data_IF_940116293648
#
_entry.id   IF_940116293648
#
_cell.length_a   1.000
_cell.length_b   1.000
_cell.length_c   1.000
_cell.angle_alpha   90.00
_cell.angle_beta   90.00
_cell.angle_gamma   90.00
#
_symmetry.space_group_name_H-M   'P 1'
#
loop_
_entity.id
_entity.type
_entity.pdbx_description
1 polymer ?
#
# COMPACT_ATOMS: atom_id res chain seq x y z
N UNK A 1 -46.09 -31.33 96.78
CA UNK A 1 -46.67 -31.97 95.58
C UNK A 1 -46.57 -31.08 94.73
N UNK A 2 -45.73 -31.81 93.78
CA UNK A 2 -44.76 -30.27 92.43
C UNK A 2 -46.35 -30.36 91.38
N UNK A 3 -46.77 -28.90 91.15
CA UNK A 3 -47.28 -29.14 89.96
C UNK A 3 -47.06 -29.52 88.70
N UNK A 4 -48.34 -30.02 87.84
CA UNK A 4 -47.75 -30.54 86.84
C UNK A 4 -47.60 -29.28 85.54
N UNK A 5 -46.75 -29.04 85.03
CA UNK A 5 -45.98 -28.11 84.00
C UNK A 5 -46.93 -28.27 82.92
N UNK A 6 -47.90 -27.11 82.52
CA UNK A 6 -48.77 -27.12 81.34
C UNK A 6 -47.70 -26.41 80.26
N UNK A 7 -47.38 -27.61 79.31
CA UNK A 7 -46.17 -26.85 78.06
C UNK A 7 -46.44 -26.49 77.37
N UNK A 8 -47.55 -25.94 76.82
CA UNK A 8 -48.76 -25.11 76.13
C UNK A 8 -49.91 -24.20 76.41
N UNK A 9 -49.39 -23.42 77.79
CA UNK A 9 -50.15 -22.63 78.03
C UNK A 9 -49.65 -21.00 77.81
N UNK A 10 -48.64 -21.04 77.30
CA UNK A 10 -47.83 -19.25 76.80
C UNK A 10 -48.37 -19.51 75.16
N UNK A 11 -48.71 -20.81 74.42
CA UNK A 11 -48.60 -20.83 72.93
C UNK A 11 -49.87 -20.26 72.53
N UNK A 12 -49.59 -18.75 71.83
CA UNK A 12 -50.43 -18.18 71.38
C UNK A 12 -51.24 -19.25 70.19
N UNK A 13 -52.45 -19.56 70.44
CA UNK A 13 -53.26 -20.11 69.59
C UNK A 13 -53.13 -19.55 68.22
N UNK A 14 -52.51 -19.74 67.22
CA UNK A 14 -52.35 -19.28 65.94
C UNK A 14 -53.03 -19.93 65.01
N UNK A 15 -54.45 -19.81 64.88
CA UNK A 15 -55.26 -20.34 63.68
C UNK A 15 -54.74 -20.27 62.32
N UNK A 16 -54.45 -21.22 61.76
CA UNK A 16 -53.87 -20.88 60.57
C UNK A 16 -55.20 -20.43 59.44
N UNK A 17 -55.12 -19.53 59.17
CA UNK A 17 -55.17 -19.06 58.19
C UNK A 17 -55.62 -19.43 56.95
N UNK A 18 -56.37 -20.44 56.05
CA UNK A 18 -55.93 -20.91 54.74
C UNK A 18 -55.66 -19.59 53.71
N UNK A 19 -54.26 -20.62 52.87
CA UNK A 19 -53.95 -19.32 52.34
C UNK A 19 -54.41 -18.84 51.26
N UNK A 20 -54.89 -17.30 51.68
CA UNK A 20 -55.80 -16.75 50.47
C UNK A 20 -55.46 -16.72 49.07
N UNK A 21 -55.60 -17.40 48.22
CA UNK A 21 -55.49 -17.55 46.44
C UNK A 21 -55.44 -16.13 45.63
N UNK A 22 -55.88 -15.22 46.21
CA UNK A 22 -56.18 -13.77 45.36
C UNK A 22 -54.70 -13.50 45.12
N UNK A 23 -54.74 -12.73 43.70
CA UNK A 23 -53.11 -12.26 43.77
C UNK A 23 -53.00 -10.91 44.66
N UNK A 24 -52.04 -11.02 45.33
CA UNK A 24 -51.45 -9.98 46.15
C UNK A 24 -51.37 -8.77 45.56
N UNK A 25 -51.56 -7.70 46.19
CA UNK A 25 -51.85 -6.23 45.29
C UNK A 25 -50.42 -5.80 44.89
N UNK A 26 -50.71 -4.97 44.07
CA UNK A 26 -49.12 -4.42 43.54
C UNK A 26 -48.49 -4.05 44.41
N UNK A 27 -49.37 -2.98 45.17
CA UNK A 27 -47.87 -2.66 46.71
C UNK A 27 -47.76 -3.20 47.72
N UNK A 28 -48.29 -4.53 47.68
CA UNK A 28 -47.56 -5.49 48.64
C UNK A 28 -46.37 -6.76 48.25
N UNK A 29 -46.59 -6.30 46.64
CA UNK A 29 -45.68 -7.45 46.37
C UNK A 29 -44.38 -6.74 45.82
N UNK A 30 -44.80 -5.54 45.89
CA UNK A 30 -43.65 -4.46 45.71
C UNK A 30 -42.42 -4.38 47.50
N UNK A 31 -43.49 -4.09 48.28
CA UNK A 31 -43.31 -4.45 49.49
C UNK A 31 -42.60 -5.51 50.27
N UNK A 32 -42.80 -6.81 50.04
CA UNK A 32 -42.73 -7.97 50.43
C UNK A 32 -41.03 -8.51 49.31
N UNK A 33 -41.00 -7.86 48.33
CA UNK A 33 -39.70 -7.89 47.21
C UNK A 33 -38.43 -6.92 47.91
N UNK A 34 -37.29 -7.32 48.74
CA UNK A 34 -36.32 -7.35 49.18
C UNK A 34 -35.42 -7.20 47.31
N UNK A 35 -35.42 -7.85 46.89
CA UNK A 35 -35.08 -7.92 45.48
C UNK A 35 -35.77 -7.42 44.13
N UNK A 36 -36.58 -6.59 44.48
CA UNK A 36 -36.90 -5.86 43.46
C UNK A 36 -38.44 -6.58 42.06
N UNK A 37 -38.74 -6.35 41.07
CA UNK A 37 -39.89 -6.80 40.45
C UNK A 37 -39.14 -8.23 39.43
N UNK A 38 -40.18 -9.49 39.84
CA UNK A 38 -39.52 -10.63 38.47
C UNK A 38 -40.05 -10.11 37.34
N UNK A 39 -39.27 -10.05 36.34
CA UNK A 39 -39.44 -10.08 34.85
C UNK A 39 -39.40 -11.33 34.32
N UNK A 40 -40.11 -11.90 33.67
CA UNK A 40 -39.81 -12.91 32.65
C UNK A 40 -39.21 -12.91 31.50
N UNK A 41 -37.83 -13.23 31.15
CA UNK A 41 -37.63 -13.35 29.95
C UNK A 41 -36.85 -14.80 29.22
N UNK A 42 -37.64 -14.88 28.39
CA UNK A 42 -37.87 -16.40 27.78
C UNK A 42 -37.93 -17.31 28.52
N UNK A 43 -39.16 -17.11 29.21
CA UNK A 43 -39.71 -18.45 30.01
C UNK A 43 -38.79 -18.47 31.39
N UNK A 44 -37.86 -17.70 31.82
CA UNK A 44 -36.90 -17.51 33.17
C UNK A 44 -37.32 -16.45 33.88
N UNK A 45 -37.47 -16.77 34.97
CA UNK A 45 -38.01 -15.29 36.12
C UNK A 45 -36.66 -14.78 36.86
N UNK A 46 -36.25 -13.95 35.92
CA UNK A 46 -35.33 -13.07 36.56
C UNK A 46 -35.65 -11.79 37.36
N UNK A 47 -34.61 -11.95 38.80
CA UNK A 47 -34.91 -10.64 39.95
C UNK A 47 -33.32 -9.65 39.03
N UNK A 48 -33.99 -8.83 39.18
CA UNK A 48 -33.02 -7.78 39.34
C UNK A 48 -33.82 -6.64 40.31
N UNK A 49 -32.41 -5.96 40.35
CA UNK A 49 -32.45 -5.04 41.89
C UNK A 49 -32.15 -3.33 41.11
N UNK A 50 -33.59 -2.78 40.74
CA UNK A 50 -33.56 -1.85 39.92
C UNK A 50 -32.42 -0.95 39.66
N UNK A 51 -31.80 -0.29 40.87
CA UNK A 51 -30.54 0.69 40.97
C UNK A 51 -29.85 -0.31 40.37
N UNK A 52 -29.04 -0.99 40.71
CA UNK A 52 -28.22 -1.97 39.98
C UNK A 52 -28.07 -2.30 38.20
N UNK A 53 -29.67 -2.53 38.31
CA UNK A 53 -29.81 -2.43 36.89
C UNK A 53 -29.86 -1.48 35.96
N UNK A 54 -30.15 0.33 36.74
CA UNK A 54 -30.22 1.34 36.21
C UNK A 54 -28.53 1.47 35.63
N UNK A 55 -27.34 1.48 36.70
CA UNK A 55 -26.07 1.30 36.48
C UNK A 55 -25.51 0.13 35.71
N UNK A 56 -25.91 -0.85 35.75
CA UNK A 56 -24.98 -1.57 34.76
C UNK A 56 -26.07 -1.58 33.41
N UNK A 57 -26.46 -1.42 32.88
CA UNK A 57 -27.25 -0.62 32.00
C UNK A 57 -26.80 0.54 31.20
N UNK A 58 -26.32 1.70 32.11
CA UNK A 58 -25.67 2.98 31.95
C UNK A 58 -24.18 2.76 31.10
N UNK A 59 -23.60 1.22 32.13
CA UNK A 59 -22.77 0.85 32.22
C UNK A 59 -22.16 0.16 30.93
N UNK A 60 -22.79 -0.65 30.80
CA UNK A 60 -23.38 -1.75 29.66
C UNK A 60 -23.14 -0.15 28.25
N UNK A 61 -24.21 0.44 27.73
CA UNK A 61 -24.40 1.32 26.75
C UNK A 61 -23.28 2.28 26.76
N UNK A 62 -22.53 2.61 27.91
CA UNK A 62 -21.21 3.36 27.68
C UNK A 62 -20.34 2.34 27.18
N UNK A 63 -20.12 1.27 26.96
CA UNK A 63 -19.13 0.37 26.68
C UNK A 63 -19.41 0.35 25.24
N UNK A 64 -20.79 -0.03 25.15
CA UNK A 64 -21.01 -0.52 24.17
C UNK A 64 -20.80 0.50 22.45
N UNK A 65 -21.06 1.85 22.98
CA UNK A 65 -21.00 2.60 22.27
C UNK A 65 -19.73 3.00 22.02
N UNK A 66 -18.60 2.83 22.95
CA UNK A 66 -16.74 3.10 22.76
C UNK A 66 -16.40 2.47 22.02
N UNK A 67 -16.66 1.18 22.11
CA UNK A 67 -16.39 -0.11 21.21
C UNK A 67 -16.55 -0.08 20.13
N UNK A 68 -17.81 0.17 19.53
CA UNK A 68 -18.32 0.63 18.77
C UNK A 68 -18.05 1.75 17.93
N UNK A 69 -17.82 2.78 18.35
CA UNK A 69 -16.63 3.95 17.48
C UNK A 69 -15.73 3.62 17.25
N UNK A 70 -14.88 2.98 18.17
CA UNK A 70 -13.25 2.76 18.55
C UNK A 70 -13.35 1.13 17.14
N UNK A 71 -14.46 0.52 16.88
CA UNK A 71 -14.44 -0.86 15.60
C UNK A 71 -14.60 0.07 14.29
N UNK A 72 -15.35 1.36 14.69
CA UNK A 72 -15.96 1.87 13.00
C UNK A 72 -14.58 2.41 12.88
N UNK A 73 -13.44 3.02 13.41
CA UNK A 73 -12.41 4.05 13.62
C UNK A 73 -11.34 2.79 12.59
N UNK A 74 -11.32 1.85 13.78
CA UNK A 74 -10.59 1.23 13.18
C UNK A 74 -10.65 0.33 11.73
N UNK A 75 -12.17 -0.19 11.37
CA UNK A 75 -12.80 -0.22 10.20
C UNK A 75 -12.24 0.39 9.28
N UNK A 76 -12.38 1.78 9.29
CA UNK A 76 -12.12 2.76 8.50
C UNK A 76 -10.41 3.08 8.24
N UNK A 77 -10.05 2.91 8.90
CA UNK A 77 -8.65 2.94 8.91
C UNK A 77 -7.84 1.63 8.11
N UNK A 78 -8.54 0.61 8.67
CA UNK A 78 -8.02 -0.42 7.32
C UNK A 78 -8.23 -0.84 6.17
N UNK A 79 -9.38 -0.03 6.00
CA UNK A 79 -10.28 0.02 4.85
C UNK A 79 -9.56 0.80 4.03
N UNK A 80 -9.08 2.42 4.39
CA UNK A 80 -8.28 2.93 3.77
C UNK A 80 -6.84 2.65 3.52
N UNK A 81 -6.11 1.74 4.72
CA UNK A 81 -4.83 1.24 4.28
C UNK A 81 -5.25 0.19 3.14
N UNK A 82 -6.27 -0.58 3.50
CA UNK A 82 -6.37 -1.52 2.33
C UNK A 82 -6.21 -1.03 1.03
N UNK A 83 -7.17 0.39 0.75
CA UNK A 83 -7.22 0.96 -0.23
C UNK A 83 -6.13 1.04 -1.13
N UNK A 84 -5.12 2.35 -0.11
CA UNK A 84 -4.15 2.82 -0.12
C UNK A 84 -2.87 1.84 -1.36
N UNK A 85 -2.93 0.39 -0.28
CA UNK A 85 -2.13 -0.75 -0.85
C UNK A 85 -2.74 -1.19 -2.28
N UNK A 86 -4.10 -1.54 -2.37
CA UNK A 86 -4.83 -1.98 -4.00
C UNK A 86 -3.99 -0.59 -4.83
N UNK A 87 -4.31 0.54 -4.50
CA UNK A 87 -3.52 1.63 -5.33
C UNK A 87 -2.43 1.39 -5.81
N UNK A 88 -1.16 1.11 -4.63
CA UNK A 88 0.29 0.83 -4.49
C UNK A 88 0.45 -0.38 -5.66
N UNK A 89 -0.34 -1.42 -5.56
CA UNK A 89 -0.34 -2.77 -6.29
C UNK A 89 -1.16 -2.19 -7.72
N UNK A 90 -2.02 -1.80 -8.14
CA UNK A 90 -2.04 -1.37 -9.26
C UNK A 90 -1.02 -0.82 -9.76
N UNK A 91 -0.55 0.24 -9.32
CA UNK A 91 0.21 1.42 -9.74
C UNK A 91 1.77 0.64 -10.31
N UNK A 92 1.77 -0.82 -9.61
CA UNK A 92 2.66 -1.36 -9.20
C UNK A 92 2.86 -2.06 -10.88
N UNK A 93 1.65 -2.84 -10.75
CA UNK A 93 0.81 -3.73 -12.17
C UNK A 93 1.00 -3.42 -13.31
N UNK A 94 0.93 -1.44 -13.30
CA UNK A 94 0.52 -0.77 -14.62
C UNK A 94 2.57 -0.60 -15.05
N UNK A 95 3.19 -0.81 -13.80
CA UNK A 95 4.59 -0.06 -14.49
C UNK A 95 5.44 -1.54 -14.60
N UNK A 96 4.94 -2.54 -14.21
CA UNK A 96 5.86 -3.64 -14.38
C UNK A 96 5.08 -4.44 -15.13
N UNK A 97 5.14 -5.19 -16.22
CA UNK A 97 4.22 -5.80 -17.34
C UNK A 97 5.25 -7.17 -17.63
N UNK A 98 6.91 -6.90 -17.67
CA UNK A 98 7.08 -7.99 -17.83
C UNK A 98 7.83 -8.78 -16.42
N UNK A 99 7.76 -10.30 -17.01
CA UNK A 99 8.28 -11.49 -15.73
C UNK A 99 9.41 -10.68 -15.14
N UNK A 100 9.08 -10.18 -13.87
CA UNK A 100 10.36 -10.01 -12.92
C UNK A 100 11.45 -10.92 -12.30
N UNK A 101 11.15 -12.29 -12.30
CA UNK A 101 12.36 -12.80 -11.77
C UNK A 101 13.33 -12.88 -12.17
N UNK A 102 13.34 -13.34 -13.75
CA UNK A 102 14.61 -13.60 -14.75
C UNK A 102 15.14 -12.18 -14.49
N UNK A 103 14.86 -11.11 -14.87
CA UNK A 103 14.66 -10.15 -15.53
C UNK A 103 15.57 -9.24 -14.66
N UNK A 104 15.07 -9.21 -13.33
CA UNK A 104 15.29 -8.73 -12.09
C UNK A 104 16.54 -8.64 -11.47
N UNK A 105 17.20 -10.25 -11.81
CA UNK A 105 18.51 -10.74 -11.05
C UNK A 105 19.66 -10.10 -12.17
N UNK A 106 19.05 -10.03 -13.51
CA UNK A 106 20.02 -9.62 -14.31
C UNK A 106 20.70 -8.34 -14.44
N UNK A 107 19.29 -7.72 -13.94
CA UNK A 107 19.57 -6.46 -13.64
C UNK A 107 20.52 -5.72 -12.18
N UNK A 108 20.42 -6.68 -11.30
CA UNK A 108 20.96 -6.60 -10.31
C UNK A 108 22.48 -7.08 -10.41
N UNK A 109 22.77 -8.35 -11.11
CA UNK A 109 23.67 -8.70 -11.50
C UNK A 109 24.93 -7.40 -12.31
N UNK A 110 24.33 -7.04 -13.34
CA UNK A 110 24.65 -5.87 -13.67
C UNK A 110 24.99 -4.77 -13.04
N UNK A 111 23.88 -4.05 -12.29
CA UNK A 111 24.72 -3.14 -11.25
C UNK A 111 26.04 -3.75 -10.39
N UNK A 112 25.62 -4.92 -9.62
CA UNK A 112 26.65 -5.28 -8.80
C UNK A 112 28.24 -5.72 -9.63
N UNK A 113 27.92 -5.79 -11.07
CA UNK A 113 29.42 -5.80 -11.44
C UNK A 113 30.15 -4.33 -11.92
N UNK A 114 28.95 -3.54 -12.13
CA UNK A 114 28.95 -1.99 -12.03
C UNK A 114 30.03 -1.18 -10.89
N UNK A 115 29.45 -1.90 -9.52
CA UNK A 115 30.12 -1.62 -8.40
C UNK A 115 31.52 -1.87 -8.28
N UNK A 116 31.83 -3.52 -8.49
CA UNK A 116 33.02 -4.16 -8.48
C UNK A 116 34.05 -3.25 -9.54
N UNK A 117 33.22 -2.97 -10.92
CA UNK A 117 34.47 -2.24 -11.83
C UNK A 117 34.91 -0.54 -11.50
N UNK A 118 34.16 -0.51 -10.23
CA UNK A 118 34.67 0.77 -9.85
C UNK A 118 34.97 1.11 -8.15
N UNK A 119 34.99 -0.20 -7.49
CA UNK A 119 35.79 -0.71 -6.21
C UNK A 119 36.73 0.50 -5.83
N UNK A 120 37.94 0.97 -6.71
CA UNK A 120 39.28 1.62 -6.18
C UNK A 120 38.48 2.67 -6.93
N UNK A 121 37.48 3.25 -7.29
CA UNK A 121 37.62 4.87 -7.61
C UNK A 121 36.89 5.86 -6.68
N UNK A 122 37.04 7.00 -7.14
CA UNK A 122 36.19 8.10 -5.89
C UNK A 122 35.20 7.92 -5.38
N UNK A 123 34.39 8.17 -4.36
CA UNK A 123 33.37 8.43 -3.78
C UNK A 123 32.12 8.47 -4.64
N UNK A 124 32.07 9.21 -5.60
CA UNK A 124 30.77 9.80 -6.31
C UNK A 124 30.18 8.66 -7.34
N UNK A 125 31.65 8.29 -7.99
CA UNK A 125 31.54 7.23 -9.03
C UNK A 125 31.24 6.13 -8.59
N UNK A 126 31.80 5.29 -7.29
CA UNK A 126 31.55 4.17 -6.88
C UNK A 126 29.73 4.65 -6.68
N UNK A 127 28.97 5.37 -6.12
CA UNK A 127 27.72 5.35 -6.47
C UNK A 127 26.85 5.38 -7.40
N UNK A 128 27.61 6.50 -8.39
CA UNK A 128 26.85 6.16 -9.56
C UNK A 128 26.80 5.05 -10.80
N UNK A 129 27.70 4.74 -10.61
CA UNK A 129 28.17 3.69 -11.79
C UNK A 129 27.31 2.37 -11.86
N UNK A 130 27.23 2.08 -10.78
CA UNK A 130 26.21 0.88 -10.18
C UNK A 130 24.30 1.56 -10.93
N UNK A 131 24.39 2.66 -10.13
CA UNK A 131 23.35 3.07 -10.86
C UNK A 131 22.80 3.27 -12.12
N UNK A 132 24.04 3.34 -13.22
CA UNK A 132 24.23 3.84 -14.52
C UNK A 132 23.72 2.03 -14.93
N UNK A 133 24.55 1.23 -14.70
CA UNK A 133 24.71 -0.41 -14.79
C UNK A 133 23.17 -1.02 -14.49
N UNK A 134 22.27 -1.10 -13.85
CA UNK A 134 21.47 -1.18 -13.24
C UNK A 134 20.43 -0.45 -14.34
N UNK A 135 20.69 0.36 -14.92
CA UNK A 135 19.69 1.43 -15.51
C UNK A 135 19.93 1.22 -16.66
N UNK A 136 20.19 0.66 -17.42
CA UNK A 136 21.12 0.36 -18.90
C UNK A 136 20.54 -1.30 -18.79
N UNK A 137 21.00 -2.23 -17.76
CA UNK A 137 20.15 -3.19 -18.26
C UNK A 137 18.89 -2.79 -17.54
N UNK A 138 18.25 -2.75 -16.91
CA UNK A 138 16.85 -2.43 -16.92
C UNK A 138 16.17 -1.91 -18.08
N UNK A 139 16.70 -0.99 -19.03
CA UNK A 139 16.46 -1.01 -20.08
C UNK A 139 16.47 -2.02 -21.55
N UNK A 140 17.56 -2.92 -21.13
CA UNK A 140 17.71 -3.99 -21.64
C UNK A 140 16.63 -4.98 -21.36
N UNK A 141 16.07 -5.36 -20.45
CA UNK A 141 16.12 -6.36 -20.02
C UNK A 141 14.27 -6.51 -19.78
N UNK A 142 14.12 -5.32 -19.23
CA UNK A 142 12.66 -4.55 -18.83
C UNK A 142 12.33 -3.64 -19.78
N UNK A 143 12.21 -3.52 -21.46
CA UNK A 143 11.97 -2.23 -22.10
C UNK A 143 10.86 -1.57 -22.10
N UNK A 144 9.78 -2.74 -21.99
CA UNK A 144 8.65 -2.07 -21.60
C UNK A 144 8.27 -1.35 -20.02
N UNK A 145 8.52 -1.90 -19.38
CA UNK A 145 8.51 -1.83 -17.73
C UNK A 145 9.21 -0.24 -17.65
N UNK A 146 10.13 0.15 -18.53
CA UNK A 146 11.11 0.94 -18.39
C UNK A 146 10.73 2.60 -19.30
N UNK A 147 9.96 1.83 -20.24
CA UNK A 147 8.93 3.36 -20.98
C UNK A 147 7.61 3.61 -19.72
N UNK A 148 7.12 2.76 -19.12
CA UNK A 148 6.19 2.81 -18.27
C UNK A 148 6.47 3.97 -17.23
N UNK A 149 7.76 3.75 -16.23
CA UNK A 149 8.72 3.85 -15.32
C UNK A 149 8.62 4.98 -15.86
N UNK A 150 9.49 5.95 -17.27
CA UNK A 150 9.78 7.31 -17.42
C UNK A 150 8.79 7.65 -17.98
N UNK A 151 7.76 7.88 -18.84
CA UNK A 151 6.19 8.15 -18.88
C UNK A 151 5.68 8.94 -17.72
N UNK A 152 6.06 8.38 -16.52
CA UNK A 152 4.76 8.82 -15.29
C UNK A 152 5.70 9.36 -14.37
N UNK A 153 7.26 9.32 -14.88
CA UNK A 153 8.37 10.14 -14.41
C UNK A 153 7.76 11.64 -14.79
N UNK A 154 7.83 11.31 -16.21
CA UNK A 154 7.75 12.78 -16.87
C UNK A 154 6.25 13.59 -17.11
N UNK A 155 5.04 12.38 -16.48
CA UNK A 155 4.02 12.78 -15.88
C UNK A 155 4.03 13.71 -14.87
N UNK A 156 4.73 12.88 -13.95
CA UNK A 156 5.07 13.77 -12.68
C UNK A 156 5.67 14.86 -12.52
N UNK A 157 6.55 14.83 -13.19
CA UNK A 157 7.86 15.96 -13.45
C UNK A 157 6.77 17.30 -13.95
N UNK A 158 6.23 17.34 -15.92
CA UNK A 158 5.40 18.38 -16.29
C UNK A 158 4.97 18.97 -15.16
N UNK A 159 4.15 18.32 -14.00
CA UNK A 159 3.02 18.73 -13.30
C UNK A 159 3.65 19.19 -12.10
N UNK A 160 4.82 18.99 -11.41
CA UNK A 160 5.39 19.47 -10.35
C UNK A 160 6.67 20.51 -10.73
N UNK A 161 7.33 20.54 -11.98
CA UNK A 161 8.66 21.31 -12.54
C UNK A 161 8.34 21.45 -13.94
N UNK A 162 7.95 22.17 -14.04
CA UNK A 162 7.72 22.49 -15.67
C UNK A 162 8.48 23.03 -16.81
N UNK A 163 9.68 23.42 -15.86
CA UNK A 163 10.73 24.17 -16.24
C UNK A 163 11.92 23.08 -16.39
N UNK A 164 11.96 22.42 -15.59
CA UNK A 164 12.89 20.93 -15.99
C UNK A 164 12.49 20.17 -16.70
N UNK A 165 11.12 19.94 -17.31
CA UNK A 165 10.56 18.93 -18.35
C UNK A 165 10.52 19.50 -19.54
N UNK A 166 10.40 21.09 -19.80
CA UNK A 166 11.32 21.89 -20.92
C UNK A 166 12.65 22.04 -21.20
N UNK A 167 13.51 22.02 -20.39
CA UNK A 167 15.16 21.56 -20.74
C UNK A 167 15.51 20.24 -20.68
N UNK A 168 14.79 19.31 -20.78
CA UNK A 168 14.59 17.65 -21.32
C UNK A 168 14.19 17.55 -22.64
N UNK A 169 13.15 18.21 -22.89
CA UNK A 169 13.07 18.40 -24.11
C UNK A 169 13.73 19.20 -25.18
N UNK A 170 14.12 20.30 -25.11
CA UNK A 170 15.48 20.81 -25.23
C UNK A 170 16.48 19.69 -25.50
N UNK A 171 16.84 19.66 -24.12
CA UNK A 171 17.75 18.48 -24.44
C UNK A 171 17.88 17.25 -25.31
N UNK A 172 16.74 17.00 -25.49
CA UNK A 172 16.00 15.41 -26.10
C UNK A 172 16.29 15.53 -27.80
N UNK A 173 15.84 17.20 -28.19
CA UNK A 173 15.66 17.61 -29.16
C UNK A 173 17.18 17.95 -29.87
N UNK A 174 18.28 18.37 -29.15
CA UNK A 174 19.10 18.45 -29.42
C UNK A 174 20.41 17.07 -29.61
N UNK A 175 20.13 16.11 -28.67
CA UNK A 175 20.31 15.02 -29.04
C UNK A 175 20.00 14.68 -30.10
N UNK A 176 18.54 14.92 -30.64
CA UNK A 176 18.54 14.00 -31.98
C UNK A 176 19.03 14.33 -33.01
N UNK A 177 19.35 16.12 -33.06
CA UNK A 177 20.00 16.43 -33.92
C UNK A 177 21.41 16.08 -34.65
N UNK A 178 22.24 16.01 -33.18
CA UNK A 178 23.27 15.75 -32.87
C UNK A 178 23.57 14.79 -33.74
N UNK A 179 22.66 13.38 -33.86
CA UNK A 179 22.32 12.39 -34.31
C UNK A 179 22.31 11.97 -35.58
N UNK A 180 21.40 13.02 -36.04
CA UNK A 180 21.28 13.18 -37.48
C UNK A 180 22.29 13.95 -38.25
N UNK A 181 23.03 14.67 -37.93
CA UNK A 181 24.64 15.15 -38.04
C UNK A 181 25.16 14.23 -38.01
N UNK A 182 25.57 13.47 -36.97
CA UNK A 182 26.89 12.75 -37.10
C UNK A 182 26.14 11.14 -37.83
N UNK A 183 25.05 10.80 -38.41
CA UNK A 183 24.73 9.84 -39.68
C UNK A 183 25.05 10.48 -40.59
N UNK A 184 24.44 11.89 -41.01
CA UNK A 184 24.80 12.61 -42.17
C UNK A 184 26.18 13.02 -42.72
N UNK A 185 27.07 13.22 -41.36
CA UNK A 185 28.46 13.03 -41.50
C UNK A 185 29.03 11.78 -42.27
N UNK A 186 28.31 10.84 -41.28
CA UNK A 186 29.56 9.35 -41.72
C UNK A 186 28.71 8.75 -42.80
N UNK A 187 27.86 9.09 -43.83
CA UNK A 187 27.49 9.39 -45.07
C UNK A 187 28.00 10.18 -45.84
N UNK A 188 28.37 11.68 -45.53
CA UNK A 188 29.29 12.10 -46.39
C UNK A 188 30.92 11.75 -46.34
N UNK A 189 30.85 11.43 -45.54
CA UNK A 189 33.12 11.13 -45.28
C UNK A 189 32.91 9.19 -46.35
N UNK A 190 32.15 8.38 -46.39
CA UNK A 190 31.59 7.56 -46.93
C UNK A 190 31.56 8.00 -48.44
N UNK A 191 30.57 8.94 -49.21
CA UNK A 191 30.76 9.14 -50.06
C UNK A 191 32.36 10.21 -50.79
N UNK A 192 32.70 10.84 -49.89
CA UNK A 192 33.86 11.55 -49.96
C UNK A 192 35.49 10.47 -50.44
N UNK A 193 35.41 9.58 -49.17
CA UNK A 193 36.33 8.40 -49.25
C UNK A 193 35.81 7.48 -50.79
N UNK A 194 34.77 7.19 -51.26
CA UNK A 194 34.70 6.98 -53.01
C UNK A 194 35.61 7.68 -53.93
N UNK A 195 35.06 9.24 -53.77
CA UNK A 195 35.42 10.20 -54.38
C UNK A 195 36.80 10.14 -54.66
N UNK A 196 37.73 9.98 -53.27
CA UNK A 196 39.09 10.00 -53.26
C UNK A 196 39.45 8.74 -54.14
N UNK A 197 38.98 7.60 -53.48
CA UNK A 197 39.62 6.39 -54.63
C UNK A 197 39.10 6.36 -55.88
N UNK A 198 38.25 7.26 -56.01
CA UNK A 198 37.80 7.52 -57.90
C UNK A 198 38.50 8.31 -58.42
N UNK A 199 38.76 9.77 -57.87
CA UNK A 199 39.94 10.57 -58.65
C UNK A 199 41.35 10.19 -57.86
N UNK A 200 41.80 9.68 -57.30
CA UNK A 200 43.38 8.30 -57.00
C UNK A 200 43.26 7.46 -58.71
N UNK A 201 42.18 6.73 -58.91
CA UNK A 201 42.50 5.76 -60.17
C UNK A 201 42.49 6.72 -61.12
N UNK A 202 41.65 7.48 -60.98
CA UNK A 202 41.55 8.56 -62.59
C UNK A 202 42.92 9.59 -62.74
N UNK A 203 44.06 9.68 -61.25
CA UNK A 203 44.82 10.51 -61.46
C UNK A 203 46.23 9.37 -61.82
N UNK A 204 46.14 7.64 -61.22
CA UNK A 204 46.82 7.21 -62.06
C UNK A 204 46.95 6.74 -63.56
N UNK A 205 45.41 6.60 -64.51
CA UNK A 205 45.67 6.32 -65.83
C UNK A 205 45.96 7.35 -66.99
N UNK A 206 45.94 8.62 -66.19
CA UNK A 206 46.23 9.82 -66.44
C UNK A 206 47.85 10.31 -66.89
N UNK A 207 48.61 9.56 -65.57
CA UNK A 207 50.06 9.43 -65.42
C UNK A 207 50.51 8.71 -66.40
N UNK A 208 49.68 7.28 -66.56
CA UNK A 208 50.28 6.54 -67.45
C UNK A 208 50.11 7.03 -68.96
N UNK A 209 48.61 7.35 -69.23
CA UNK A 209 48.45 7.64 -70.61
C UNK A 209 49.27 8.95 -70.92
N UNK A 210 49.87 9.58 -70.02
CA UNK A 210 50.70 10.91 -70.15
C UNK A 210 52.36 10.48 -70.74
N UNK A 211 52.40 9.28 -70.35
CA UNK A 211 53.93 8.69 -69.81
C UNK A 211 53.70 7.84 -71.28
N UNK A 212 52.92 7.45 -72.17
CA UNK A 212 52.52 6.76 -73.70
C UNK A 212 52.69 7.74 -74.64
N UNK A 213 52.99 9.11 -74.91
CA UNK A 213 52.73 10.22 -75.90
C UNK A 213 54.48 10.95 -75.44
N UNK A 214 55.68 10.18 -75.32
CA UNK A 214 56.73 10.48 -75.43
C UNK A 214 57.42 9.50 -76.03
#
# INVERSE_FOLDING_TARGET
MAGKRTFYADDEETITKPGFNSRISEELKEQESSHGSISFIEGMGIRSIPILEKYSNQFRLFLHDKIEIYSAELGTQRSAFNNELNTVKKNFNEIITEPILPSFIYILTASLTGSILVNKRVLPIRFITPLLFGGVAFKYYMPISFENASSRLLTIEEKNYPELHKQQIEFKNQYSQLKKDFNKSLGDSEIELQKNIHSTRESIIDFFSSNEKK
#
